data_IF_889671801217
#
_entry.id   IF_889671801217
#
_cell.length_a   1.000
_cell.length_b   1.000
_cell.length_c   1.000
_cell.angle_alpha   90.00
_cell.angle_beta   90.00
_cell.angle_gamma   90.00
#
_symmetry.space_group_name_H-M   'P 1'
#
loop_
_entity.id
_entity.type
_entity.pdbx_description
1 polymer ?
#
# COMPACT_ATOMS: atom_id res chain seq x y z
N UNK A 1 -4.03 36.96 5.74
CA UNK A 1 -5.22 36.94 6.97
C UNK A 1 -5.10 35.69 7.23
N UNK A 2 -5.39 35.05 8.07
CA UNK A 2 -5.37 33.70 8.61
C UNK A 2 -6.68 33.40 9.08
N UNK A 3 -7.88 32.83 8.66
CA UNK A 3 -9.26 32.73 8.71
C UNK A 3 -9.22 31.77 9.80
N UNK A 4 -9.96 32.55 11.01
CA UNK A 4 -10.33 31.79 12.51
C UNK A 4 -11.69 31.12 12.44
N UNK A 5 -11.51 29.78 12.93
CA UNK A 5 -13.03 29.50 12.81
C UNK A 5 -13.61 29.62 14.35
N UNK A 6 -14.96 29.58 14.50
CA UNK A 6 -15.47 29.96 15.60
C UNK A 6 -16.62 28.53 15.25
N UNK A 7 -16.92 28.31 16.57
CA UNK A 7 -18.64 27.19 16.81
C UNK A 7 -19.51 28.54 17.56
N UNK A 8 -20.58 28.39 16.56
CA UNK A 8 -21.65 29.13 17.55
C UNK A 8 -22.12 30.40 16.59
N UNK A 9 -23.71 31.25 17.16
CA UNK A 9 -23.64 32.40 16.32
C UNK A 9 -23.13 33.68 16.42
N UNK A 10 -22.86 34.34 15.15
CA UNK A 10 -21.57 35.60 15.17
C UNK A 10 -22.22 36.45 16.54
N UNK A 11 -23.12 36.92 16.85
CA UNK A 11 -23.78 37.61 17.99
C UNK A 11 -23.55 36.65 19.64
N UNK A 12 -23.25 35.76 19.88
CA UNK A 12 -22.94 34.70 21.37
C UNK A 12 -21.41 35.77 21.64
N UNK A 13 -21.53 36.08 22.72
CA UNK A 13 -20.26 36.63 23.12
C UNK A 13 -19.28 35.52 23.94
N UNK A 14 -20.24 34.32 23.77
CA UNK A 14 -19.41 33.31 24.59
C UNK A 14 -18.39 32.13 23.66
N UNK A 15 -18.08 32.29 22.35
CA UNK A 15 -17.80 32.17 20.99
C UNK A 15 -16.33 31.67 21.79
N UNK A 16 -16.17 30.12 21.50
CA UNK A 16 -14.74 29.41 21.59
C UNK A 16 -14.57 29.34 20.03
N UNK A 17 -12.91 29.82 19.90
CA UNK A 17 -12.34 30.21 18.91
C UNK A 17 -12.03 28.06 18.80
N UNK A 18 -12.33 27.75 17.75
CA UNK A 18 -11.98 26.33 17.37
C UNK A 18 -10.42 26.10 16.93
N UNK A 19 -9.50 25.70 17.81
CA UNK A 19 -8.46 25.07 16.95
C UNK A 19 -8.51 23.57 16.32
N UNK A 20 -8.16 23.97 15.02
CA UNK A 20 -8.54 22.20 14.44
C UNK A 20 -7.70 22.00 14.42
N UNK A 21 -7.85 20.30 15.02
CA UNK A 21 -7.20 19.41 15.52
C UNK A 21 -5.79 19.28 14.43
N UNK A 22 -4.60 19.43 15.25
CA UNK A 22 -3.18 19.38 14.42
C UNK A 22 -2.98 18.06 13.33
N UNK A 23 -3.12 18.75 12.30
CA UNK A 23 -2.55 17.55 11.04
C UNK A 23 -1.14 16.82 11.17
N UNK A 24 -1.24 15.85 11.96
CA UNK A 24 -0.11 15.20 11.97
C UNK A 24 0.63 15.22 10.51
N UNK A 25 1.30 15.56 10.03
CA UNK A 25 2.02 15.14 8.66
C UNK A 25 2.62 13.59 8.87
N UNK A 26 1.76 13.00 8.53
CA UNK A 26 2.17 10.78 8.36
C UNK A 26 3.65 11.27 7.00
N UNK A 27 4.83 11.25 7.78
CA UNK A 27 6.08 11.75 7.52
C UNK A 27 6.21 10.47 7.11
N UNK A 28 5.69 9.62 5.99
CA UNK A 28 6.25 8.76 4.85
C UNK A 28 6.87 9.37 4.08
N UNK A 29 8.21 9.60 4.20
CA UNK A 29 9.16 9.62 2.95
C UNK A 29 9.13 8.55 2.12
N UNK A 30 8.17 8.16 1.57
CA UNK A 30 8.28 7.24 0.30
C UNK A 30 9.27 7.31 -0.36
N UNK A 31 10.20 6.99 -0.41
CA UNK A 31 11.23 6.71 -1.76
C UNK A 31 9.92 5.64 -2.49
N UNK A 32 9.95 6.71 -4.04
CA UNK A 32 9.21 6.25 -4.62
C UNK A 32 9.68 5.22 -5.86
N UNK A 33 9.21 3.76 -6.39
CA UNK A 33 9.95 2.68 -7.06
C UNK A 33 9.94 2.99 -8.03
N UNK A 34 10.84 2.72 -9.30
CA UNK A 34 11.38 3.26 -10.51
C UNK A 34 9.87 2.56 -11.40
N UNK A 35 9.50 3.32 -12.51
CA UNK A 35 8.23 3.76 -12.97
C UNK A 35 8.15 2.07 -13.62
N UNK A 36 9.32 1.54 -13.97
CA UNK A 36 9.75 0.04 -15.00
C UNK A 36 9.02 -1.09 -13.93
N UNK A 37 9.60 -0.98 -12.62
CA UNK A 37 10.17 -2.20 -11.42
C UNK A 37 8.16 -1.77 -10.75
N UNK A 38 7.98 -0.31 -11.05
CA UNK A 38 6.37 -0.68 -10.21
C UNK A 38 5.36 -1.52 -11.56
N UNK A 39 5.53 -1.26 -13.01
CA UNK A 39 4.72 -1.70 -13.85
C UNK A 39 5.15 -3.55 -13.72
N UNK A 40 6.07 -3.91 -13.51
CA UNK A 40 6.56 -5.02 -13.37
C UNK A 40 5.49 -5.86 -12.19
N UNK A 41 5.92 -5.02 -10.92
CA UNK A 41 5.51 -5.67 -9.64
C UNK A 41 3.67 -5.54 -10.01
N UNK A 42 2.83 -4.48 -10.37
CA UNK A 42 1.89 -4.66 -10.80
C UNK A 42 0.93 -5.87 -11.51
N UNK A 43 1.78 -6.58 -12.26
CA UNK A 43 1.43 -7.31 -13.81
C UNK A 43 1.62 -8.37 -12.76
N UNK A 44 2.98 -8.74 -11.69
CA UNK A 44 2.76 -10.06 -10.92
C UNK A 44 1.72 -10.08 -9.67
N UNK A 45 1.32 -8.73 -8.77
CA UNK A 45 0.62 -8.50 -7.75
C UNK A 45 -1.41 -8.91 -9.19
N UNK A 46 -0.96 -9.04 -10.13
CA UNK A 46 -2.52 -9.10 -10.83
C UNK A 46 -2.38 -10.58 -10.98
N UNK A 47 -1.22 -11.40 -11.82
CA UNK A 47 -1.56 -12.49 -11.81
C UNK A 47 -1.66 -13.43 -10.51
N UNK A 48 -1.21 -13.07 -9.53
CA UNK A 48 -0.89 -13.61 -8.20
C UNK A 48 -2.62 -13.81 -7.87
N UNK A 49 -3.24 -12.34 -8.04
CA UNK A 49 -4.80 -12.12 -7.49
C UNK A 49 -5.62 -13.18 -8.27
N UNK A 50 -5.64 -13.61 -9.49
CA UNK A 50 -6.20 -13.87 -10.49
C UNK A 50 -5.93 -15.84 -10.44
N UNK A 51 -4.65 -15.83 -9.80
CA UNK A 51 -4.22 -17.60 -9.22
C UNK A 51 -5.29 -17.38 -7.82
N UNK A 52 -4.74 -16.72 -7.11
CA UNK A 52 -5.72 -16.49 -5.72
C UNK A 52 -6.94 -16.70 -5.50
N UNK A 53 -7.82 -15.85 -6.15
CA UNK A 53 -9.09 -16.01 -6.15
C UNK A 53 -9.87 -17.64 -7.40
N UNK A 54 -8.92 -18.01 -8.25
CA UNK A 54 -9.39 -19.00 -8.81
C UNK A 54 -9.19 -20.56 -7.67
N UNK A 55 -8.24 -20.27 -6.53
CA UNK A 55 -8.04 -21.55 -6.17
C UNK A 55 -8.40 -21.10 -4.45
N UNK A 56 -9.31 -19.83 -4.28
CA UNK A 56 -10.00 -19.95 -3.00
C UNK A 56 -11.62 -20.93 -3.57
N UNK A 57 -11.87 -21.21 -1.73
CA UNK A 57 -12.95 -21.97 -1.81
C UNK A 57 -14.20 -21.32 -2.32
N UNK A 58 -14.28 -19.80 -2.00
CA UNK A 58 -15.39 -19.21 -1.81
C UNK A 58 -15.12 -17.98 -3.54
N UNK A 59 -14.32 -18.44 -4.77
CA UNK A 59 -14.64 -18.09 -5.71
C UNK A 59 -15.32 -18.04 -6.77
N UNK A 60 -16.48 -18.96 -6.23
CA UNK A 60 -18.13 -18.60 -6.93
C UNK A 60 -19.14 -17.27 -6.67
N UNK A 61 -18.83 -16.60 -5.27
CA UNK A 61 -19.03 -15.59 -4.64
C UNK A 61 -18.23 -14.38 -4.24
N UNK A 62 -17.08 -14.39 -4.34
CA UNK A 62 -15.74 -14.00 -4.16
C UNK A 62 -15.05 -13.20 -4.76
N UNK A 63 -15.31 -11.88 -5.90
CA UNK A 63 -14.54 -11.95 -7.34
C UNK A 63 -13.20 -11.44 -6.88
N UNK A 64 -12.12 -11.61 -7.60
CA UNK A 64 -10.75 -11.27 -7.41
C UNK A 64 -10.37 -9.78 -7.21
N UNK A 65 -11.67 -9.00 -6.92
CA UNK A 65 -11.15 -7.63 -6.61
C UNK A 65 -11.67 -7.82 -5.35
N UNK A 66 -12.07 -8.33 -4.85
CA UNK A 66 -12.60 -8.74 -2.96
C UNK A 66 -11.21 -9.15 -2.20
N UNK A 67 -9.61 -9.82 -3.17
CA UNK A 67 -9.04 -10.13 -2.33
C UNK A 67 -7.94 -8.62 -2.43
N UNK A 68 -7.54 -8.11 -4.13
CA UNK A 68 -7.01 -6.66 -3.99
C UNK A 68 -7.66 -6.05 -5.36
N UNK A 69 -7.89 -4.81 -4.88
CA UNK A 69 -8.65 -4.14 -5.79
C UNK A 69 -7.44 -3.06 -6.66
N UNK A 70 -7.58 -2.67 -7.86
CA UNK A 70 -6.55 -2.00 -8.79
C UNK A 70 -6.12 -0.86 -8.30
N UNK A 71 -7.13 -0.28 -6.87
CA UNK A 71 -6.01 1.17 -6.34
C UNK A 71 -5.60 0.43 -5.29
N UNK A 72 -5.73 -0.80 -4.81
CA UNK A 72 -4.72 -1.21 -3.62
C UNK A 72 -3.68 -1.80 -4.22
N UNK A 73 -3.46 -2.55 -5.61
CA UNK A 73 -2.18 -2.97 -6.29
C UNK A 73 -1.65 -1.81 -6.86
N UNK A 74 -2.20 -0.88 -7.70
CA UNK A 74 -1.29 0.44 -7.40
C UNK A 74 -0.66 1.16 -6.52
N UNK A 75 -0.98 0.92 -5.16
CA UNK A 75 -0.55 1.24 -4.29
C UNK A 75 0.23 0.76 -3.53
N UNK A 76 -0.06 -0.43 -3.68
CA UNK A 76 1.55 -1.18 -3.21
C UNK A 76 2.60 -1.33 -3.99
N UNK A 77 2.05 -1.75 -5.38
CA UNK A 77 3.01 -1.11 -6.87
C UNK A 77 4.07 0.00 -6.37
N UNK A 78 3.64 1.41 -6.17
CA UNK A 78 4.23 2.28 -5.87
C UNK A 78 4.96 2.31 -4.84
N UNK A 79 4.39 1.47 -3.63
CA UNK A 79 5.25 2.10 -1.95
C UNK A 79 6.39 1.04 -2.19
N UNK A 80 7.57 1.04 -2.24
CA UNK A 80 9.05 0.31 -2.19
C UNK A 80 9.03 -0.48 -0.82
N UNK A 81 9.00 -1.70 -1.86
CA UNK A 81 9.52 -2.69 -0.70
C UNK A 81 9.86 -2.97 0.64
N UNK A 82 11.19 -2.42 0.86
CA UNK A 82 11.33 -1.64 2.48
C UNK A 82 10.77 -1.28 2.84
N UNK A 83 9.56 -0.32 2.59
CA UNK A 83 8.85 0.29 3.51
C UNK A 83 7.29 -0.35 4.03
N UNK A 84 7.30 -1.59 3.17
CA UNK A 84 6.29 -2.71 3.75
C UNK A 84 7.20 -4.10 4.16
N UNK A 85 7.56 -4.21 5.68
CA UNK A 85 8.44 -5.36 6.60
C UNK A 85 7.33 -6.01 7.56
N UNK A 86 6.34 -5.83 7.31
CA UNK A 86 5.45 -6.45 8.26
C UNK A 86 3.36 -6.49 7.09
N UNK A 87 2.77 -7.48 8.03
CA UNK A 87 1.36 -7.60 7.39
C UNK A 87 0.84 -6.02 8.23
N UNK A 88 0.84 -5.21 8.81
CA UNK A 88 0.12 -4.30 9.38
C UNK A 88 0.54 -3.63 8.28
N UNK A 89 1.25 -3.22 8.26
CA UNK A 89 2.07 -1.90 7.47
C UNK A 89 0.88 -1.76 5.60
N UNK A 90 0.92 -3.61 5.70
CA UNK A 90 -0.17 -3.42 4.39
C UNK A 90 -1.51 -3.31 4.32
N UNK A 91 -1.96 -4.18 5.20
CA UNK A 91 -3.45 -3.99 6.73
C UNK A 91 -3.63 -2.06 6.10
N UNK A 92 -2.64 -1.19 6.63
CA UNK A 92 -2.70 0.05 6.85
C UNK A 92 -2.64 0.74 5.48
N UNK A 93 -1.90 0.03 4.74
CA UNK A 93 -1.69 0.72 3.53
C UNK A 93 -2.99 0.97 2.59
N UNK A 94 -3.57 -0.22 2.81
CA UNK A 94 -4.67 -1.02 2.16
C UNK A 94 -6.25 -0.37 2.84
N UNK A 95 -6.01 0.14 3.86
CA UNK A 95 -7.34 0.42 4.68
C UNK A 95 -8.23 -0.92 5.01
N UNK A 96 -8.04 -2.02 5.21
CA UNK A 96 -8.49 -3.30 4.75
C UNK A 96 -8.68 -3.95 6.37
N UNK A 97 -9.64 -5.10 6.64
CA UNK A 97 -10.10 -5.35 7.83
C UNK A 97 -8.99 -6.33 8.26
N UNK A 98 -8.90 -6.41 9.95
CA UNK A 98 -8.43 -7.76 10.74
C UNK A 98 -9.07 -8.71 9.89
N UNK A 99 -9.99 -9.59 9.26
CA UNK A 99 -10.22 -10.52 8.61
C UNK A 99 -9.81 -10.67 7.81
N UNK A 100 -9.23 -9.49 6.95
CA UNK A 100 -8.72 -9.62 5.35
C UNK A 100 -7.29 -9.77 5.60
N UNK A 101 -6.86 -9.30 6.94
CA UNK A 101 -5.09 -9.40 7.11
C UNK A 101 -4.70 -11.24 7.70
N UNK A 102 -5.52 -12.23 8.20
CA UNK A 102 -5.41 -13.07 8.68
C UNK A 102 -5.45 -13.67 6.96
N UNK A 103 -6.57 -13.77 6.25
CA UNK A 103 -6.58 -14.21 5.03
C UNK A 103 -5.38 -13.85 3.88
N UNK A 104 -5.01 -12.68 3.30
CA UNK A 104 -4.28 -12.65 2.47
C UNK A 104 -2.93 -11.64 2.89
N UNK A 105 -2.61 -10.55 3.47
CA UNK A 105 -1.86 -10.14 3.93
C UNK A 105 0.20 -10.53 3.82
N UNK A 106 0.06 -12.24 4.75
CA UNK A 106 0.71 -12.85 4.43
C UNK A 106 1.24 -12.95 3.36
N UNK A 107 0.57 -13.85 2.50
CA UNK A 107 0.84 -13.84 1.24
C UNK A 107 1.20 -12.82 0.16
N UNK A 108 0.34 -11.72 0.21
CA UNK A 108 0.85 -10.67 -0.81
C UNK A 108 1.88 -9.71 -0.04
N UNK A 109 2.35 -10.02 0.90
CA UNK A 109 3.65 -9.35 1.69
C UNK A 109 4.90 -10.53 1.24
N UNK A 110 4.95 -11.83 0.82
CA UNK A 110 5.56 -13.06 0.22
C UNK A 110 5.72 -12.95 -0.60
N UNK A 111 4.45 -12.00 -1.74
CA UNK A 111 5.00 -11.86 -2.90
C UNK A 111 5.89 -10.91 -3.70
N UNK A 112 5.39 -9.31 -2.79
CA UNK A 112 6.40 -8.42 -2.66
C UNK A 112 8.04 -8.68 -2.44
N UNK A 113 7.96 -9.44 -1.47
CA UNK A 113 9.40 -9.81 -0.66
C UNK A 113 10.24 -10.36 -1.62
N UNK A 114 9.34 -11.58 -2.65
CA UNK A 114 10.43 -12.47 -3.63
C UNK A 114 10.63 -11.83 -4.79
N UNK A 115 9.46 -10.35 -5.23
CA UNK A 115 9.85 -9.82 -6.16
C UNK A 115 11.12 -8.70 -5.91
N UNK A 116 10.87 -8.38 -5.08
CA UNK A 116 12.24 -7.66 -4.03
C UNK A 116 13.74 -8.01 -4.15
N UNK A 117 13.58 -9.51 -3.36
CA UNK A 117 14.76 -10.21 -3.66
C UNK A 117 15.27 -11.01 -5.49
N UNK A 118 14.15 -11.13 -5.90
CA UNK A 118 14.61 -11.14 -7.70
C UNK A 118 15.09 -9.83 -8.24
N UNK A 119 15.19 -8.96 -7.80
CA UNK A 119 15.25 -7.76 -7.97
C UNK A 119 17.15 -7.31 -7.46
N UNK A 120 16.78 -7.52 -6.69
CA UNK A 120 18.40 -7.65 -6.09
C UNK A 120 19.32 -8.67 -6.13
N UNK A 121 18.71 -9.74 -6.39
CA UNK A 121 19.94 -11.04 -7.41
C UNK A 121 20.48 -10.36 -8.69
N UNK A 122 19.06 -10.36 -9.31
CA UNK A 122 19.52 -9.78 -10.87
C UNK A 122 20.92 -9.15 -11.02
N UNK A 123 20.58 -7.82 -9.75
CA UNK A 123 21.61 -6.88 -9.82
C UNK A 123 23.61 -7.33 -9.87
N UNK A 124 22.93 -8.10 -9.42
CA UNK A 124 24.85 -8.58 -8.13
C UNK A 124 24.65 -9.97 -10.02
N UNK A 125 24.00 -10.57 -10.61
CA UNK A 125 24.53 -11.30 -11.14
C UNK A 125 25.27 -10.43 -12.66
N UNK A 126 24.98 -9.19 -12.93
CA UNK A 126 24.92 -8.27 -13.82
C UNK A 126 26.67 -7.78 -13.73
N UNK A 127 26.59 -7.25 -12.48
CA UNK A 127 27.97 -6.65 -11.69
C UNK A 127 29.22 -7.91 -12.20
N UNK A 128 28.81 -8.65 -12.53
CA UNK A 128 30.40 -9.95 -12.61
C UNK A 128 30.61 -10.10 -14.01
N UNK A 129 29.45 -10.08 -14.76
CA UNK A 129 29.86 -9.74 -16.33
C UNK A 129 30.74 -8.87 -16.68
N UNK A 130 31.10 -7.55 -16.65
CA UNK A 130 31.38 -6.38 -16.81
C UNK A 130 32.79 -6.74 -16.35
N UNK A 131 34.18 -7.19 -15.84
CA UNK A 131 35.28 -7.59 -15.33
C UNK A 131 35.41 -9.06 -15.96
N UNK A 132 35.23 -9.47 -16.93
CA UNK A 132 36.02 -10.35 -17.95
C UNK A 132 36.09 -10.10 -18.94
#
# INVERSE_FOLDING_TARGET
MTLKLFYGDVKNSDREEIQPPAKEKCGLKNKIQHLKEQQALKLQLLSWCTEASQNDPLAAVRPPTSILDNHGIKMLATLHPNNIRNTSQVVQALGETDEWDDEWSKKILTVIQTYDNKLKGGQKAAATMEKA
#
